data_IF_994230788056
#
_entry.id   IF_994230788056
#
_cell.length_a   1.000
_cell.length_b   1.000
_cell.length_c   1.000
_cell.angle_alpha   90.00
_cell.angle_beta   90.00
_cell.angle_gamma   90.00
#
_symmetry.space_group_name_H-M   'P 1'
#
loop_
_entity.id
_entity.type
_entity.pdbx_description
1 polymer ?
#
# COMPACT_ATOMS: atom_id res chain seq x y z
N UNK A 1 -17.71 -14.60 -0.50
CA UNK A 1 -18.39 -14.15 -1.47
C UNK A 1 -18.89 -12.70 -0.94
N UNK A 2 -18.89 -11.85 -1.71
CA UNK A 2 -19.44 -10.69 -0.85
C UNK A 2 -21.14 -10.23 -1.39
N UNK A 3 -21.41 -10.75 0.11
CA UNK A 3 -23.20 -10.17 0.16
C UNK A 3 -23.38 -8.85 0.33
N UNK A 4 -24.59 -8.31 0.21
CA UNK A 4 -25.29 -7.09 0.95
C UNK A 4 -25.30 -7.58 1.74
N UNK A 5 -24.80 -7.45 3.22
CA UNK A 5 -24.90 -7.31 4.39
C UNK A 5 -25.59 -6.18 5.17
N UNK A 6 -26.66 -6.19 6.05
CA UNK A 6 -27.00 -5.00 7.18
C UNK A 6 -25.90 -4.12 7.85
N UNK A 7 -24.79 -4.82 7.80
CA UNK A 7 -23.59 -3.79 8.40
C UNK A 7 -22.93 -3.19 7.50
N UNK A 8 -22.92 -3.53 6.56
CA UNK A 8 -22.14 -2.46 5.00
C UNK A 8 -23.13 -1.71 4.42
N UNK A 9 -24.15 -1.90 4.88
CA UNK A 9 -25.49 -0.69 4.74
C UNK A 9 -25.23 0.50 5.37
N UNK A 10 -25.38 -0.06 6.98
CA UNK A 10 -25.34 0.95 7.84
C UNK A 10 -23.89 1.64 8.09
N UNK A 11 -22.71 0.96 7.61
CA UNK A 11 -21.61 1.94 7.47
C UNK A 11 -21.41 2.55 6.37
N UNK A 12 -22.42 2.60 5.41
CA UNK A 12 -22.17 3.46 3.97
C UNK A 12 -23.73 5.00 4.72
N UNK A 13 -24.07 4.36 5.71
CA UNK A 13 -25.57 5.06 5.80
C UNK A 13 -24.95 5.97 6.96
N UNK A 14 -23.82 6.36 6.94
CA UNK A 14 -22.92 6.94 8.14
C UNK A 14 -23.36 8.76 8.03
N UNK A 15 -23.88 9.05 6.76
CA UNK A 15 -24.31 10.38 6.63
C UNK A 15 -25.92 10.90 7.07
N UNK A 16 -26.51 9.46 6.89
CA UNK A 16 -28.09 9.03 7.43
C UNK A 16 -27.83 9.09 8.60
N UNK A 17 -27.52 9.60 9.54
CA UNK A 17 -27.28 8.76 11.39
C UNK A 17 -27.77 7.18 11.01
N UNK A 18 -27.04 6.41 10.69
CA UNK A 18 -27.01 4.87 10.53
C UNK A 18 -28.25 4.42 10.50
N UNK A 19 -29.46 5.57 9.69
CA UNK A 19 -30.84 4.73 9.57
C UNK A 19 -30.60 4.54 8.14
N UNK A 20 -31.17 2.97 8.17
CA UNK A 20 -31.29 2.29 7.07
C UNK A 20 -32.70 2.38 6.03
N UNK A 21 -33.74 2.60 6.64
CA UNK A 21 -35.02 2.98 6.57
C UNK A 21 -35.54 4.21 5.64
N UNK A 22 -34.91 5.13 6.06
CA UNK A 22 -35.10 6.57 5.44
C UNK A 22 -33.98 7.20 4.65
N UNK A 23 -32.91 5.66 4.09
CA UNK A 23 -32.18 6.60 3.24
C UNK A 23 -32.40 6.46 1.80
N UNK A 24 -32.02 7.50 0.91
CA UNK A 24 -32.24 8.04 -0.34
C UNK A 24 -31.29 7.47 -0.70
N UNK A 25 -29.92 7.72 -0.44
CA UNK A 25 -28.96 7.35 -1.79
C UNK A 25 -28.04 6.33 -0.79
N UNK A 26 -27.60 5.32 -1.57
CA UNK A 26 -26.59 4.34 -1.16
C UNK A 26 -25.40 4.47 -2.09
N UNK A 27 -24.18 4.31 -1.85
CA UNK A 27 -23.33 3.55 -2.39
C UNK A 27 -22.42 2.37 -2.13
N UNK A 28 -22.68 1.47 -3.28
CA UNK A 28 -21.76 -0.23 -2.79
C UNK A 28 -21.04 -0.27 -3.93
N UNK A 29 -20.00 0.77 -4.18
CA UNK A 29 -18.75 0.60 -5.15
C UNK A 29 -17.94 -0.69 -4.83
N UNK A 30 -17.17 -1.12 -5.80
CA UNK A 30 -16.14 -2.27 -5.18
C UNK A 30 -16.63 -3.32 -4.12
N UNK A 31 -17.49 -3.44 -3.68
CA UNK A 31 -17.69 -4.52 -2.95
C UNK A 31 -17.85 -5.71 -3.47
N UNK A 32 -17.02 -6.05 -4.44
CA UNK A 32 -17.52 -7.77 -5.13
C UNK A 32 -18.89 -8.35 -5.00
N UNK A 33 -19.31 -7.63 -4.76
CA UNK A 33 -21.39 -7.80 -4.55
C UNK A 33 -21.44 -9.29 -5.68
N UNK A 34 -22.20 -10.36 -5.01
CA UNK A 34 -22.31 -11.19 -6.13
C UNK A 34 -23.67 -11.37 -6.26
N UNK A 35 -24.63 -10.81 -5.45
CA UNK A 35 -25.94 -11.03 -5.47
C UNK A 35 -26.80 -9.53 -4.28
N UNK A 36 -27.85 -8.62 -5.31
CA UNK A 36 -28.60 -8.29 -4.69
C UNK A 36 -29.57 -9.03 -3.80
N UNK A 37 -29.29 -8.89 -2.46
CA UNK A 37 -30.47 -9.45 -1.58
C UNK A 37 -30.74 -8.52 -0.34
N UNK A 38 -31.86 -8.28 0.21
CA UNK A 38 -32.18 -7.79 1.02
C UNK A 38 -32.90 -6.20 1.26
N UNK A 39 -32.40 -5.69 0.01
CA UNK A 39 -32.40 -4.26 -0.32
C UNK A 39 -33.55 -3.81 0.18
N UNK A 40 -34.65 -4.49 -1.04
CA UNK A 40 -36.38 -4.21 -0.78
C UNK A 40 -36.89 -4.34 0.97
N UNK A 41 -35.81 -5.26 1.84
CA UNK A 41 -36.31 -4.87 3.45
C UNK A 41 -35.88 -3.41 4.07
N UNK A 42 -34.59 -3.31 3.85
CA UNK A 42 -33.76 -2.20 4.47
C UNK A 42 -34.20 -0.67 3.72
N UNK A 43 -34.17 -0.16 2.76
CA UNK A 43 -34.05 0.28 2.21
C UNK A 43 -35.58 1.03 0.93
N UNK A 44 -36.42 1.33 1.64
CA UNK A 44 -37.75 1.40 0.73
C UNK A 44 -37.81 2.75 0.22
N UNK A 45 -37.47 3.56 1.27
CA UNK A 45 -37.25 5.14 0.07
C UNK A 45 -35.82 5.66 -0.16
N UNK A 46 -35.44 4.41 -0.68
CA UNK A 46 -33.99 4.41 -1.71
C UNK A 46 -34.78 5.38 -3.34
N UNK A 47 -33.62 6.55 -3.80
CA UNK A 47 -33.96 6.80 -4.52
C UNK A 47 -32.69 6.74 -5.54
N UNK A 48 -31.38 6.70 -5.05
CA UNK A 48 -30.28 6.57 -5.94
C UNK A 48 -29.85 5.18 -5.42
N UNK A 49 -29.41 4.23 -6.31
CA UNK A 49 -28.40 3.21 -6.31
C UNK A 49 -27.38 3.35 -6.69
N UNK A 50 -26.16 2.80 -6.01
CA UNK A 50 -24.54 2.83 -7.00
C UNK A 50 -24.63 1.50 -6.68
N UNK A 51 -24.18 0.32 -7.93
CA UNK A 51 -23.66 -0.66 -7.53
C UNK A 51 -22.64 -1.21 -8.89
N UNK A 52 -21.38 -0.12 -9.19
CA UNK A 52 -20.79 -0.10 -10.11
C UNK A 52 -19.60 -1.03 -9.46
N UNK A 53 -18.65 -1.30 -10.63
CA UNK A 53 -17.75 -2.20 -10.60
C UNK A 53 -17.87 -3.42 -9.35
N UNK A 54 -19.13 -4.42 -9.53
CA UNK A 54 -19.18 -5.53 -8.92
C UNK A 54 -19.18 -6.76 -9.16
N UNK A 55 -19.75 -7.85 -9.20
CA UNK A 55 -19.84 -9.31 -9.75
C UNK A 55 -21.12 -9.84 -10.22
N UNK A 56 -22.09 -8.95 -10.14
CA UNK A 56 -23.70 -9.26 -10.13
C UNK A 56 -23.92 -9.93 -11.42
N UNK A 57 -24.69 -11.09 -11.50
CA UNK A 57 -24.68 -12.21 -12.55
C UNK A 57 -26.37 -11.57 -13.26
N UNK A 58 -27.26 -10.65 -12.45
CA UNK A 58 -28.50 -10.87 -12.49
C UNK A 58 -28.85 -9.75 -11.55
N UNK A 59 -30.28 -9.16 -12.18
CA UNK A 59 -30.79 -8.18 -11.26
C UNK A 59 -31.60 -8.79 -10.54
N UNK A 60 -32.04 -8.61 -9.36
CA UNK A 60 -32.87 -9.38 -8.15
C UNK A 60 -33.52 -8.47 -7.41
N UNK A 61 -34.52 -8.91 -6.78
CA UNK A 61 -34.89 -7.63 -5.51
C UNK A 61 -35.25 -6.04 -5.37
N UNK A 62 -34.84 -5.71 -7.04
CA UNK A 62 -34.99 -3.89 -7.33
C UNK A 62 -36.23 -4.02 -7.50
N UNK A 63 -37.38 -4.82 -8.00
CA UNK A 63 -38.82 -4.60 -8.30
C UNK A 63 -39.46 -3.55 -6.82
N UNK A 64 -39.36 -4.21 -5.66
CA UNK A 64 -39.59 -3.38 -4.60
C UNK A 64 -40.03 -1.88 -4.41
N UNK A 65 -38.36 -1.47 -5.18
CA UNK A 65 -37.86 0.05 -4.79
C UNK A 65 -38.72 0.64 -5.71
N UNK A 66 -39.87 1.62 -5.02
CA UNK A 66 -41.15 2.25 -6.01
C UNK A 66 -40.39 3.39 -6.41
N UNK A 67 -39.85 4.18 -4.96
CA UNK A 67 -39.16 5.54 -5.23
C UNK A 67 -37.70 5.66 -5.98
N UNK A 68 -37.51 4.91 -6.37
CA UNK A 68 -35.70 4.61 -7.34
C UNK A 68 -35.72 5.34 -8.51
N UNK A 69 -34.95 6.53 -8.61
CA UNK A 69 -35.09 7.29 -9.41
C UNK A 69 -33.77 7.27 -10.21
N UNK A 70 -32.69 6.53 -9.86
CA UNK A 70 -31.40 6.18 -10.40
C UNK A 70 -30.50 5.04 -10.18
N UNK A 71 -30.48 4.13 -10.98
CA UNK A 71 -29.56 2.89 -10.85
C UNK A 71 -28.41 2.77 -11.65
N UNK A 72 -27.39 2.60 -10.95
CA UNK A 72 -26.29 2.15 -11.66
C UNK A 72 -25.68 0.98 -11.50
N UNK A 73 -25.35 0.51 -12.43
CA UNK A 73 -24.76 -1.12 -12.62
C UNK A 73 -23.89 -1.00 -13.55
N UNK A 74 -23.05 -0.20 -13.81
CA UNK A 74 -21.66 0.17 -14.56
C UNK A 74 -20.90 -1.43 -14.18
N UNK A 75 -20.31 -2.02 -15.14
CA UNK A 75 -19.13 -2.49 -14.78
C UNK A 75 -19.44 -4.02 -13.98
N UNK A 76 -20.84 -4.57 -14.10
CA UNK A 76 -21.14 -5.59 -13.84
C UNK A 76 -21.10 -6.78 -14.61
N UNK A 77 -21.96 -7.92 -13.87
CA UNK A 77 -21.61 -9.44 -14.63
C UNK A 77 -23.30 -9.51 -15.71
N UNK A 78 -23.73 -8.45 -15.48
CA UNK A 78 -25.64 -8.75 -16.10
C UNK A 78 -25.64 -9.10 -17.49
N UNK A 79 -26.43 -10.48 -17.72
CA UNK A 79 -26.24 -10.87 -18.95
C UNK A 79 -28.32 -10.63 -19.58
N UNK A 80 -28.65 -10.68 -18.14
CA UNK A 80 -30.08 -10.38 -18.86
C UNK A 80 -31.05 -8.71 -18.17
N UNK A 81 -31.84 -7.82 -18.70
CA UNK A 81 -32.41 -7.09 -18.02
C UNK A 81 -33.69 -7.86 -17.24
N UNK A 82 -34.01 -7.55 -16.17
CA UNK A 82 -35.15 -8.53 -15.63
C UNK A 82 -35.18 -7.60 -14.41
N UNK A 83 -36.50 -7.99 -13.50
CA UNK A 83 -37.01 -7.63 -12.44
C UNK A 83 -37.02 -6.33 -12.00
N UNK A 84 -36.67 -5.09 -13.17
CA UNK A 84 -36.96 -3.63 -12.94
C UNK A 84 -38.50 -3.04 -13.17
N UNK A 85 -39.51 -3.82 -13.55
CA UNK A 85 -40.79 -3.69 -13.79
C UNK A 85 -41.69 -3.22 -12.60
N UNK A 86 -41.21 -3.23 -11.55
CA UNK A 86 -41.93 -2.56 -10.10
C UNK A 86 -41.10 -1.54 -9.84
N UNK A 87 -40.71 -0.58 -10.26
CA UNK A 87 -39.22 0.99 -10.24
C UNK A 87 -40.01 1.73 -10.69
N UNK A 88 -41.28 2.17 -10.65
CA UNK A 88 -42.28 3.39 -11.07
C UNK A 88 -41.53 4.10 -11.35
N UNK A 89 -40.32 5.18 -10.46
CA UNK A 89 -40.08 6.19 -10.47
C UNK A 89 -38.83 6.04 -11.10
N UNK A 90 -38.09 4.50 -11.78
CA UNK A 90 -36.88 4.72 -12.84
C UNK A 90 -36.78 5.86 -13.20
N UNK A 91 -35.90 6.87 -13.57
CA UNK A 91 -35.73 8.10 -14.45
C UNK A 91 -34.06 7.35 -15.43
N UNK A 92 -33.36 6.91 -14.65
CA UNK A 92 -31.86 6.85 -15.16
C UNK A 92 -31.50 5.37 -14.76
N UNK A 93 -31.18 4.28 -16.24
CA UNK A 93 -30.75 3.29 -15.52
C UNK A 93 -29.09 3.16 -16.69
N UNK A 94 -28.22 3.07 -15.74
CA UNK A 94 -26.98 2.94 -15.98
C UNK A 94 -26.52 0.82 -16.24
N UNK A 95 -26.51 0.44 -17.15
CA UNK A 95 -25.70 -0.70 -17.44
C UNK A 95 -24.65 -0.83 -18.35
N UNK A 96 -23.42 -0.15 -18.55
CA UNK A 96 -22.35 -0.01 -19.47
C UNK A 96 -21.71 -0.85 -18.97
N UNK A 97 -20.75 -1.27 -19.82
CA UNK A 97 -19.96 -2.31 -19.71
C UNK A 97 -20.36 -3.82 -18.78
N UNK A 98 -21.43 -4.36 -19.10
CA UNK A 98 -22.23 -5.76 -18.61
C UNK A 98 -21.98 -6.58 -19.77
N UNK A 99 -22.48 -7.83 -19.65
CA UNK A 99 -22.81 -9.13 -20.77
C UNK A 99 -24.42 -8.75 -21.69
N UNK A 100 -25.32 -7.67 -21.43
CA UNK A 100 -26.22 -8.03 -22.05
C UNK A 100 -26.70 -8.32 -22.95
N UNK A 101 -27.11 -9.74 -23.42
CA UNK A 101 -27.01 -9.88 -25.35
C UNK A 101 -28.28 -10.61 -25.55
N UNK A 102 -29.35 -10.05 -24.88
CA UNK A 102 -30.51 -10.55 -24.63
C UNK A 102 -31.67 -9.71 -24.79
N UNK A 103 -31.63 -8.48 -26.16
CA UNK A 103 -32.29 -7.70 -26.36
C UNK A 103 -33.54 -7.65 -26.33
N UNK A 104 -34.11 -9.02 -26.13
CA UNK A 104 -35.68 -9.15 -25.61
C UNK A 104 -36.00 -8.63 -24.06
N UNK A 105 -35.05 -8.91 -23.56
CA UNK A 105 -35.02 -8.20 -22.04
C UNK A 105 -35.37 -6.62 -21.94
N UNK A 106 -34.86 -5.90 -22.82
CA UNK A 106 -35.19 -4.50 -22.96
C UNK A 106 -37.60 -4.32 -23.14
N UNK A 107 -37.88 -4.87 -23.17
CA UNK A 107 -39.57 -5.00 -23.46
C UNK A 107 -39.64 -5.07 -21.86
N UNK A 108 -39.08 -5.31 -21.03
CA UNK A 108 -39.29 -5.48 -19.70
C UNK A 108 -39.33 -3.98 -18.85
N UNK A 109 -38.72 -3.10 -19.52
CA UNK A 109 -38.38 -1.76 -19.25
C UNK A 109 -39.96 -0.97 -19.52
N UNK A 110 -40.10 -1.50 -20.53
CA UNK A 110 -41.70 -0.54 -21.01
C UNK A 110 -42.63 -0.35 -19.96
N UNK A 111 -42.42 -1.21 -19.17
CA UNK A 111 -43.74 -0.83 -17.59
C UNK A 111 -42.92 0.62 -16.90
N UNK A 112 -41.75 0.69 -17.48
CA UNK A 112 -41.04 2.23 -16.68
C UNK A 112 -41.19 3.55 -17.26
N UNK A 113 -42.35 4.14 -16.61
CA UNK A 113 -43.34 5.10 -17.75
C UNK A 113 -41.82 6.41 -17.60
N UNK A 114 -41.27 6.59 -16.30
CA UNK A 114 -40.10 7.93 -16.41
C UNK A 114 -39.11 7.42 -16.33
N UNK A 115 -38.84 6.44 -17.12
CA UNK A 115 -37.43 6.15 -17.63
C UNK A 115 -36.89 7.19 -18.63
N UNK A 116 -36.10 8.24 -18.55
CA UNK A 116 -35.30 8.46 -19.41
C UNK A 116 -34.19 8.79 -20.20
N UNK A 117 -33.24 7.77 -19.60
CA UNK A 117 -31.59 7.93 -19.70
C UNK A 117 -31.57 6.40 -19.32
N UNK A 118 -30.89 5.54 -20.18
CA UNK A 118 -30.35 4.47 -21.12
C UNK A 118 -29.12 4.41 -21.20
N UNK A 119 -28.17 3.73 -20.96
CA UNK A 119 -26.86 3.62 -21.19
C UNK A 119 -26.42 1.85 -20.97
N UNK A 120 -26.64 1.31 -22.38
CA UNK A 120 -25.88 -0.13 -22.83
C UNK A 120 -24.44 -0.22 -23.75
N UNK A 121 -23.84 1.10 -23.73
CA UNK A 121 -22.42 1.00 -24.16
C UNK A 121 -21.85 -0.45 -23.71
N UNK A 122 -20.75 -1.23 -24.53
CA UNK A 122 -19.96 -2.36 -23.98
C UNK A 122 -20.75 -3.34 -23.40
N UNK A 123 -22.15 -3.33 -24.17
CA UNK A 123 -22.35 -4.92 -24.10
C UNK A 123 -22.77 -5.45 -25.47
N UNK A 124 -22.80 -6.75 -25.55
CA UNK A 124 -22.74 -7.64 -26.65
C UNK A 124 -24.12 -7.19 -27.61
N UNK A 125 -24.98 -7.10 -26.70
CA UNK A 125 -25.91 -6.08 -27.44
C UNK A 125 -25.90 -4.86 -28.57
N UNK A 126 -25.28 -3.90 -28.52
CA UNK A 126 -24.62 -3.10 -28.80
C UNK A 126 -23.93 -3.37 -31.18
N UNK A 127 -23.50 -4.44 -30.72
CA UNK A 127 -22.82 -5.00 -31.91
C UNK A 127 -23.82 -5.85 -33.01
N UNK A 128 -25.13 -6.00 -31.98
CA UNK A 128 -26.64 -6.46 -32.88
C UNK A 128 -27.32 -5.05 -34.46
N UNK A 129 -27.47 -6.01 -35.59
CA UNK A 129 -27.63 -4.60 -36.54
C UNK A 129 -29.24 -3.96 -36.44
N UNK A 130 -29.32 -3.16 -36.14
CA UNK A 130 -30.75 -2.11 -35.75
C UNK A 130 -30.89 -1.98 -34.48
N UNK A 131 -30.38 -2.63 -33.26
CA UNK A 131 -30.02 -2.57 -31.95
C UNK A 131 -30.93 -0.72 -31.44
N UNK A 132 -30.20 0.20 -32.28
CA UNK A 132 -30.66 1.46 -31.73
C UNK A 132 -32.34 1.64 -31.82
N UNK A 133 -32.46 1.59 -33.63
CA UNK A 133 -33.94 1.56 -33.72
C UNK A 133 -34.71 0.44 -32.95
N UNK A 134 -34.35 -0.80 -32.84
CA UNK A 134 -34.97 -1.72 -31.60
C UNK A 134 -35.76 -1.22 -30.12
N UNK A 135 -34.62 -0.18 -29.71
CA UNK A 135 -34.62 0.27 -28.17
C UNK A 135 -35.35 1.50 -27.96
N UNK A 136 -34.96 2.29 -29.63
CA UNK A 136 -35.54 3.40 -29.51
C UNK A 136 -37.36 3.00 -30.17
N UNK A 137 -38.05 1.98 -30.71
CA UNK A 137 -39.01 1.69 -30.75
C UNK A 137 -39.65 1.42 -29.60
N UNK A 138 -39.27 0.15 -28.79
CA UNK A 138 -39.90 -0.34 -27.89
C UNK A 138 -40.06 0.27 -26.91
N UNK A 139 -39.15 1.43 -25.96
CA UNK A 139 -39.06 2.31 -25.48
C UNK A 139 -39.40 3.77 -26.00
N UNK A 140 -40.36 4.03 -26.47
CA UNK A 140 -40.93 5.17 -26.82
C UNK A 140 -40.77 6.63 -25.93
N UNK A 141 -40.69 6.18 -24.32
CA UNK A 141 -40.62 7.59 -23.69
C UNK A 141 -38.68 7.71 -23.76
N UNK A 142 -38.04 6.83 -24.20
CA UNK A 142 -36.69 7.44 -23.74
C UNK A 142 -36.24 8.31 -24.14
N UNK A 143 -35.91 9.09 -23.62
CA UNK A 143 -34.85 10.37 -24.48
C UNK A 143 -33.50 10.40 -24.54
N UNK A 144 -32.69 10.00 -24.24
CA UNK A 144 -31.64 9.25 -24.19
C UNK A 144 -30.86 8.27 -24.30
N UNK A 145 -30.34 7.55 -25.46
CA UNK A 145 -29.82 5.85 -25.11
C UNK A 145 -28.50 6.16 -26.03
N UNK A 146 -27.24 6.01 -24.95
CA UNK A 146 -25.72 5.90 -25.13
C UNK A 146 -25.61 7.44 -24.91
N UNK A 147 -25.88 8.21 -24.37
CA UNK A 147 -25.19 9.60 -23.98
C UNK A 147 -25.84 10.44 -25.30
N UNK A 148 -26.74 9.47 -26.53
CA UNK A 148 -27.21 10.21 -27.65
C UNK A 148 -28.90 10.66 -27.61
N UNK A 149 -29.11 11.47 -27.86
CA UNK A 149 -30.24 11.76 -27.73
C UNK A 149 -31.46 11.60 -28.96
N UNK A 150 -32.61 11.20 -28.29
CA UNK A 150 -33.41 10.52 -29.07
C UNK A 150 -34.23 11.36 -30.37
N UNK A 151 -34.08 11.73 -31.94
CA UNK A 151 -34.50 12.32 -32.04
C UNK A 151 -36.48 11.83 -32.48
N UNK A 152 -37.27 13.22 -32.67
CA UNK A 152 -38.54 12.64 -33.40
C UNK A 152 -38.11 11.82 -34.83
N UNK A 153 -37.75 12.19 -35.47
CA UNK A 153 -37.32 11.35 -37.16
C UNK A 153 -36.97 10.20 -36.73
N UNK A 154 -36.16 9.99 -36.12
CA UNK A 154 -35.21 8.68 -35.17
C UNK A 154 -36.42 7.80 -35.06
N UNK A 155 -37.58 8.26 -34.11
CA UNK A 155 -38.62 7.49 -33.97
C UNK A 155 -39.29 6.83 -34.25
N UNK A 156 -39.68 7.47 -35.93
CA UNK A 156 -40.63 7.33 -36.71
C UNK A 156 -39.88 6.67 -37.50
N UNK A 157 -38.94 6.79 -37.90
CA UNK A 157 -37.92 5.41 -38.72
C UNK A 157 -37.89 4.12 -38.08
N UNK A 158 -37.98 4.13 -37.06
CA UNK A 158 -37.81 3.06 -35.97
C UNK A 158 -38.92 2.36 -35.72
N UNK A 159 -39.93 3.06 -35.65
CA UNK A 159 -41.14 2.43 -35.76
C UNK A 159 -42.04 2.05 -36.82
N UNK A 160 -41.34 2.26 -37.87
CA UNK A 160 -41.46 1.89 -39.40
C UNK A 160 -40.65 0.75 -39.56
N UNK A 161 -39.40 0.82 -39.41
CA UNK A 161 -38.58 -0.65 -39.52
C UNK A 161 -38.85 -1.78 -37.96
N UNK A 162 -39.44 -1.62 -37.47
CA UNK A 162 -39.91 -2.26 -36.09
C UNK A 162 -40.20 -3.76 -36.55
N UNK A 163 -40.67 -4.21 -37.32
CA UNK A 163 -41.34 -5.38 -37.84
C UNK A 163 -40.21 -6.52 -38.30
N UNK A 164 -39.10 -5.70 -39.09
CA UNK A 164 -38.26 -6.38 -39.61
C UNK A 164 -36.34 -6.40 -38.93
N UNK A 165 -36.45 -5.35 -37.67
CA UNK A 165 -35.84 -5.08 -36.85
C UNK A 165 -35.70 -5.99 -36.18
N UNK A 166 -36.73 -6.26 -35.54
CA UNK A 166 -36.80 -7.32 -34.74
C UNK A 166 -36.79 -8.62 -35.12
N UNK A 167 -37.40 -9.06 -36.21
CA UNK A 167 -36.73 -11.00 -36.76
C UNK A 167 -35.23 -10.45 -36.93
N UNK A 168 -34.65 -9.67 -37.18
CA UNK A 168 -33.18 -9.72 -37.26
C UNK A 168 -32.37 -9.81 -35.94
N UNK A 169 -33.26 -9.16 -35.17
CA UNK A 169 -32.50 -9.23 -33.83
C UNK A 169 -33.10 -10.37 -33.16
N UNK A 170 -34.03 -10.85 -33.52
CA UNK A 170 -34.24 -12.50 -32.68
C UNK A 170 -33.57 -13.53 -32.99
N UNK A 171 -32.69 -13.15 -34.45
CA UNK A 171 -31.99 -14.63 -34.92
C UNK A 171 -30.91 -14.10 -34.78
N UNK A 172 -30.29 -12.82 -34.17
CA UNK A 172 -29.26 -12.44 -34.04
C UNK A 172 -28.88 -13.03 -32.48
N UNK A 173 -29.82 -12.96 -31.54
CA UNK A 173 -30.09 -13.37 -30.23
C UNK A 173 -29.92 -14.74 -30.10
N UNK A 174 -30.81 -15.39 -30.75
CA UNK A 174 -30.56 -16.91 -30.99
C UNK A 174 -29.13 -17.20 -31.03
N UNK A 175 -28.53 -16.92 -32.21
CA UNK A 175 -27.06 -16.86 -32.41
C UNK A 175 -26.19 -16.64 -31.55
N UNK A 176 -26.36 -15.87 -30.65
CA UNK A 176 -25.59 -15.24 -29.46
C UNK A 176 -25.81 -16.23 -28.22
N UNK A 177 -27.31 -16.28 -28.14
CA UNK A 177 -27.43 -17.43 -26.99
C UNK A 177 -26.84 -18.76 -27.40
N UNK A 178 -26.71 -19.29 -28.09
CA UNK A 178 -26.32 -20.32 -28.70
C UNK A 178 -25.25 -20.71 -28.55
N UNK A 179 -23.75 -19.99 -28.93
CA UNK A 179 -22.61 -19.02 -29.01
C UNK A 179 -22.51 -19.12 -27.37
N UNK A 180 -23.34 -18.62 -26.62
CA UNK A 180 -22.97 -18.06 -25.37
C UNK A 180 -23.33 -19.40 -24.36
N UNK A 181 -24.01 -20.19 -24.51
CA UNK A 181 -24.22 -21.68 -24.04
C UNK A 181 -23.08 -22.29 -24.14
N UNK A 182 -22.42 -22.35 -25.18
CA UNK A 182 -21.03 -23.44 -25.36
C UNK A 182 -20.17 -22.95 -24.65
N UNK A 183 -19.70 -21.42 -24.53
CA UNK A 183 -19.14 -20.74 -23.90
C UNK A 183 -18.65 -21.32 -22.32
N UNK A 184 -20.09 -21.17 -22.08
CA UNK A 184 -20.18 -21.40 -20.37
C UNK A 184 -20.01 -22.76 -20.20
N UNK A 185 -20.31 -23.95 -21.26
CA UNK A 185 -20.20 -25.01 -20.75
C UNK A 185 -18.73 -25.82 -20.97
N UNK A 186 -17.90 -24.71 -21.90
CA UNK A 186 -16.35 -24.86 -22.33
C UNK A 186 -15.68 -24.45 -20.91
N UNK A 187 -16.12 -22.89 -20.20
CA UNK A 187 -15.75 -22.76 -18.84
C UNK A 187 -15.83 -23.51 -17.99
N UNK A 188 -17.07 -24.45 -17.63
CA UNK A 188 -17.25 -25.38 -16.63
C UNK A 188 -16.55 -26.47 -16.82
N UNK A 189 -16.08 -26.57 -18.08
CA UNK A 189 -15.40 -27.93 -18.19
C UNK A 189 -13.91 -27.52 -17.84
N UNK A 190 -13.30 -26.24 -17.94
CA UNK A 190 -12.07 -25.37 -17.77
C UNK A 190 -12.17 -25.71 -16.18
N UNK A 191 -12.92 -25.37 -15.33
CA UNK A 191 -13.24 -25.12 -13.74
C UNK A 191 -13.49 -26.71 -12.89
N UNK A 192 -13.75 -27.45 -13.92
CA UNK A 192 -13.99 -28.74 -13.55
C UNK A 192 -12.71 -29.59 -13.52
N UNK A 193 -11.25 -29.13 -14.31
CA UNK A 193 -10.06 -29.55 -14.99
C UNK A 193 -9.37 -28.59 -13.95
N UNK A 194 -9.64 -27.81 -13.75
CA UNK A 194 -8.56 -27.54 -12.65
C UNK A 194 -9.04 -27.61 -11.89
N UNK A 195 -9.86 -27.91 -10.65
CA UNK A 195 -10.20 -28.34 -9.66
C UNK A 195 -9.77 -29.99 -9.64
N UNK A 196 -9.81 -30.71 -10.49
CA UNK A 196 -9.65 -32.15 -10.79
C UNK A 196 -8.00 -31.91 -10.60
N UNK A 197 -6.92 -31.22 -11.45
CA UNK A 197 -5.96 -30.78 -11.03
C UNK A 197 -5.75 -30.45 -9.72
N UNK A 198 -6.28 -29.69 -9.12
CA UNK A 198 -5.94 -29.03 -7.88
C UNK A 198 -6.10 -30.26 -6.71
N UNK A 199 -7.07 -30.90 -6.95
CA UNK A 199 -7.49 -32.07 -6.01
C UNK A 199 -6.11 -33.25 -6.19
N UNK A 200 -5.54 -33.84 -7.59
CA UNK A 200 -4.90 -34.82 -7.66
C UNK A 200 -3.76 -33.94 -7.32
N UNK A 201 -2.94 -33.01 -7.30
CA UNK A 201 -2.05 -32.15 -6.99
C UNK A 201 -1.75 -32.26 -5.07
N UNK A 202 -3.35 -32.19 -4.62
CA UNK A 202 -3.16 -31.93 -3.21
C UNK A 202 -2.86 -33.16 -2.64
N UNK A 203 -3.30 -34.48 -3.28
CA UNK A 203 -3.10 -35.91 -2.76
C UNK A 203 -1.50 -36.54 -3.20
N UNK A 204 -1.13 -35.80 -4.36
CA UNK A 204 0.51 -36.18 -4.48
C UNK A 204 0.66 -35.29 -3.13
N UNK A 205 0.73 -34.28 -2.51
CA UNK A 205 1.63 -33.54 -1.99
C UNK A 205 0.92 -34.45 -0.31
N UNK A 206 0.03 -34.78 0.05
CA UNK A 206 -0.36 -35.51 1.12
C UNK A 206 0.48 -36.69 0.78
N UNK A 207 1.21 -37.53 -0.14
CA UNK A 207 1.84 -38.53 -0.16
C UNK A 207 3.50 -38.76 -0.46
N UNK A 208 3.20 -37.53 -0.56
CA UNK A 208 5.03 -37.36 -1.10
C UNK A 208 5.46 -38.02 0.52
N UNK A 209 6.73 -38.82 0.62
CA UNK A 209 7.40 -38.87 1.74
C UNK A 209 8.50 -38.06 1.62
N UNK A 210 9.25 -37.43 2.91
CA UNK A 210 10.16 -36.78 3.18
C UNK A 210 10.98 -37.70 2.12
N UNK A 211 12.47 -36.64 2.00
CA UNK A 211 13.68 -37.08 1.30
C UNK A 211 14.46 -38.18 2.30
N UNK A 212 13.80 -38.77 3.45
CA UNK A 212 14.55 -39.95 3.99
C UNK A 212 13.48 -41.30 4.13
N UNK A 213 12.08 -41.33 3.09
CA UNK A 213 11.15 -42.01 3.31
C UNK A 213 10.51 -41.97 4.90
N UNK A 214 10.62 -40.60 4.99
CA UNK A 214 9.58 -41.20 6.48
C UNK A 214 8.59 -39.49 6.11
N UNK A 215 7.17 -40.21 6.47
CA UNK A 215 6.27 -39.65 6.38
C UNK A 215 5.95 -38.24 7.73
N UNK A 216 6.21 -37.00 7.46
CA UNK A 216 5.72 -35.73 8.51
C UNK A 216 4.70 -35.32 9.05
N UNK A 217 3.42 -36.01 9.18
CA UNK A 217 2.25 -35.92 9.19
C UNK A 217 1.98 -36.43 10.54
N UNK A 218 3.13 -37.62 11.46
CA UNK A 218 3.09 -38.15 12.14
C UNK A 218 3.56 -37.32 13.99
N UNK A 219 2.69 -36.34 14.31
CA UNK A 219 3.10 -35.72 16.16
C UNK A 219 3.47 -36.44 17.04
N UNK A 220 3.64 -38.15 16.86
CA UNK A 220 4.01 -38.99 17.97
C UNK A 220 4.68 -39.54 17.51
N UNK A 221 5.98 -39.16 17.32
CA UNK A 221 7.69 -39.71 16.86
C UNK A 221 8.24 -38.98 17.69
N UNK A 222 8.19 -39.48 19.19
CA UNK A 222 9.47 -38.23 19.64
C UNK A 222 10.77 -38.76 19.85
N UNK A 223 11.56 -37.72 19.00
CA UNK A 223 13.07 -37.89 18.88
C UNK A 223 13.70 -37.69 19.79
N UNK A 224 14.84 -38.55 20.45
CA UNK A 224 15.47 -38.69 21.26
C UNK A 224 16.62 -37.20 21.38
N UNK A 225 16.53 -36.28 22.14
CA UNK A 225 17.69 -35.41 22.19
C UNK A 225 18.88 -35.73 22.64
N UNK A 226 19.60 -36.01 21.32
CA UNK A 226 21.05 -35.64 21.32
C UNK A 226 21.90 -35.44 19.77
N UNK A 227 21.03 -34.93 18.72
CA UNK A 227 21.75 -34.16 17.88
C UNK A 227 20.61 -32.80 17.65
N UNK A 228 20.75 -31.96 18.08
CA UNK A 228 20.07 -30.85 17.62
C UNK A 228 21.08 -29.49 17.93
N UNK A 229 22.26 -29.34 17.38
CA UNK A 229 23.20 -28.47 17.97
C UNK A 229 24.21 -28.40 16.24
N UNK A 230 23.95 -29.18 15.53
CA UNK A 230 25.03 -28.98 14.30
C UNK A 230 23.85 -28.78 12.80
N UNK A 231 22.58 -29.08 12.93
CA UNK A 231 22.15 -28.24 12.23
C UNK A 231 21.17 -26.80 11.42
N UNK A 232 21.77 -26.36 12.91
CA UNK A 232 21.26 -25.27 12.56
C UNK A 232 21.66 -23.90 12.11
N UNK A 233 22.93 -24.31 11.36
CA UNK A 233 23.26 -23.36 10.44
C UNK A 233 23.46 -23.37 8.66
N UNK A 234 23.23 -24.49 8.28
CA UNK A 234 23.02 -25.08 7.03
C UNK A 234 21.49 -25.24 6.98
N UNK A 235 20.21 -25.52 7.82
CA UNK A 235 19.24 -24.84 7.26
C UNK A 235 18.65 -23.74 7.48
N UNK A 236 19.33 -22.85 7.58
CA UNK A 236 19.43 -21.41 7.13
C UNK A 236 19.19 -20.82 5.63
N UNK A 237 20.76 -21.58 5.19
CA UNK A 237 20.58 -21.42 3.91
C UNK A 237 19.89 -21.56 2.88
N UNK A 238 20.01 -23.41 3.29
CA UNK A 238 18.82 -23.99 2.22
C UNK A 238 17.61 -23.46 2.51
N UNK A 239 16.96 -23.13 3.65
CA UNK A 239 15.81 -23.01 3.58
C UNK A 239 15.25 -21.10 3.36
N UNK A 240 16.27 -20.10 2.87
CA UNK A 240 16.37 -19.02 2.40
C UNK A 240 16.55 -19.29 0.35
N UNK A 241 16.97 -20.25 -0.15
CA UNK A 241 17.26 -20.48 -1.27
C UNK A 241 16.07 -21.74 -2.39
N UNK A 242 15.39 -22.34 -0.90
CA UNK A 242 13.94 -23.08 -0.47
C UNK A 242 12.48 -21.84 -1.08
N UNK A 243 12.83 -20.38 -0.47
CA UNK A 243 11.72 -19.52 -0.23
C UNK A 243 11.93 -18.44 -1.38
N UNK A 244 13.49 -18.74 -1.66
CA UNK A 244 13.52 -17.97 -3.34
C UNK A 244 13.51 -18.13 -4.35
N UNK A 245 12.87 -19.65 -4.47
CA UNK A 245 12.50 -20.31 -5.39
C UNK A 245 11.48 -20.66 -5.65
N UNK A 246 10.72 -20.81 -4.42
CA UNK A 246 9.19 -20.75 -4.14
C UNK A 246 8.42 -19.37 -4.53
N UNK A 247 9.37 -18.02 -4.12
CA UNK A 247 8.77 -16.75 -4.57
C UNK A 247 9.06 -16.70 -5.92
N UNK A 248 10.30 -17.07 -6.88
CA UNK A 248 10.18 -17.09 -8.54
C UNK A 248 8.77 -17.88 -9.14
N UNK A 249 8.90 -19.48 -8.73
CA UNK A 249 7.85 -19.93 -8.95
C UNK A 249 6.57 -19.40 -9.17
N UNK A 250 5.99 -19.10 -7.99
CA UNK A 250 5.06 -18.18 -7.50
C UNK A 250 4.89 -16.75 -8.15
N UNK A 251 5.95 -15.65 -8.92
CA UNK A 251 6.04 -14.64 -9.38
C UNK A 251 5.67 -15.35 -11.22
N UNK A 252 6.14 -16.43 -11.52
CA UNK A 252 6.05 -16.96 -12.75
C UNK A 252 4.55 -17.47 -13.54
N UNK A 253 4.02 -17.84 -12.35
CA UNK A 253 2.73 -18.56 -12.19
C UNK A 253 2.08 -17.28 -12.22
N UNK A 254 2.15 -16.49 -11.31
CA UNK A 254 1.25 -15.26 -11.70
C UNK A 254 1.35 -14.38 -13.29
N UNK A 255 2.71 -14.58 -13.31
CA UNK A 255 2.59 -13.66 -14.74
C UNK A 255 2.18 -14.74 -15.60
N UNK A 256 2.17 -15.78 -15.67
CA UNK A 256 1.11 -16.70 -16.94
C UNK A 256 -0.30 -16.47 -16.79
N UNK A 257 -0.47 -16.41 -15.68
CA UNK A 257 -1.93 -16.27 -15.27
C UNK A 257 -2.34 -14.75 -15.48
N UNK A 258 -1.89 -13.66 -15.78
CA UNK A 258 -1.94 -12.30 -16.30
C UNK A 258 -1.97 -12.36 -18.31
N UNK A 259 -0.66 -12.68 -18.88
CA UNK A 259 -0.67 -13.09 -19.45
C UNK A 259 -1.63 -13.97 -20.41
N UNK A 260 -2.31 -14.93 -20.33
CA UNK A 260 -3.34 -15.76 -20.79
C UNK A 260 -4.60 -14.87 -21.47
N UNK A 261 -4.50 -15.33 -22.34
CA UNK A 261 -5.55 -14.42 -23.26
C UNK A 261 -6.94 -15.27 -23.34
N UNK A 262 -7.74 -14.45 -22.16
CA UNK A 262 -9.14 -14.88 -21.72
C UNK A 262 -10.22 -14.26 -22.50
N UNK A 263 -11.62 -15.07 -23.42
CA UNK A 263 -12.42 -14.46 -23.83
C UNK A 263 -12.99 -13.51 -22.47
N UNK A 264 -13.77 -12.78 -23.13
CA UNK A 264 -14.57 -11.62 -22.46
C UNK A 264 -15.50 -12.08 -21.91
N UNK A 265 -15.76 -12.96 -20.66
CA UNK A 265 -17.10 -13.23 -20.02
C UNK A 265 -16.90 -13.23 -18.91
N UNK A 266 -18.62 -13.31 -18.15
CA UNK A 266 -18.91 -12.97 -16.48
C UNK A 266 -17.74 -14.18 -16.05
N UNK A 267 -17.58 -15.80 -16.57
CA UNK A 267 -16.81 -16.40 -15.70
C UNK A 267 -14.87 -16.45 -15.51
N UNK A 268 -14.68 -15.70 -16.88
CA UNK A 268 -13.37 -15.39 -17.09
C UNK A 268 -13.19 -14.09 -15.85
N UNK A 269 -13.75 -12.95 -15.62
CA UNK A 269 -14.02 -12.21 -14.76
C UNK A 269 -14.14 -12.67 -13.43
N UNK A 270 -14.88 -13.52 -13.00
CA UNK A 270 -14.78 -14.16 -11.89
C UNK A 270 -14.04 -14.93 -11.43
N UNK A 271 -13.35 -15.43 -12.40
CA UNK A 271 -11.90 -16.45 -12.16
C UNK A 271 -10.76 -15.30 -11.66
N UNK A 272 -10.38 -14.15 -12.88
CA UNK A 272 -9.71 -13.16 -12.25
C UNK A 272 -9.82 -12.76 -10.96
N UNK A 273 -11.14 -12.35 -10.27
CA UNK A 273 -11.24 -12.33 -9.48
C UNK A 273 -11.15 -13.33 -7.82
N UNK A 274 -11.39 -14.17 -8.40
CA UNK A 274 -11.29 -15.36 -6.66
C UNK A 274 -9.50 -15.61 -6.97
N UNK A 275 -8.56 -15.07 -8.13
CA UNK A 275 -7.22 -15.41 -7.96
C UNK A 275 -6.89 -14.50 -7.39
N UNK A 276 -7.44 -13.01 -7.63
CA UNK A 276 -7.03 -12.27 -6.51
C UNK A 276 -7.16 -12.06 -5.33
N UNK A 277 -8.45 -12.56 -4.70
CA UNK A 277 -9.47 -12.87 -3.60
C UNK A 277 -8.44 -14.35 -2.87
N UNK A 278 -7.56 -15.00 -3.60
CA UNK A 278 -6.77 -16.31 -2.87
C UNK A 278 -5.51 -15.50 -2.42
N UNK A 279 -4.82 -14.78 -3.55
CA UNK A 279 -3.45 -13.87 -3.73
C UNK A 279 -3.61 -12.91 -2.24
N UNK A 280 -4.64 -12.21 -2.12
CA UNK A 280 -4.81 -11.21 -0.90
C UNK A 280 -4.54 -12.20 0.47
N UNK A 281 -5.34 -13.08 0.58
CA UNK A 281 -5.41 -14.05 1.69
C UNK A 281 -4.57 -14.67 2.05
N UNK A 282 -3.66 -15.27 1.22
CA UNK A 282 -2.40 -15.75 1.13
C UNK A 282 -1.58 -15.14 1.66
N UNK A 283 -1.46 -13.13 0.88
CA UNK A 283 -0.53 -12.40 1.61
C UNK A 283 -0.90 -12.00 3.34
N UNK A 284 -2.20 -11.55 3.44
CA UNK A 284 -2.84 -11.64 4.87
C UNK A 284 -1.99 -12.82 5.71
N UNK A 285 -2.14 -14.10 5.51
CA UNK A 285 -2.02 -15.16 5.82
C UNK A 285 -0.43 -15.14 6.42
N UNK A 286 0.52 -14.76 5.38
CA UNK A 286 1.76 -14.90 5.44
C UNK A 286 2.39 -13.79 6.10
N UNK A 287 1.32 -12.33 6.47
CA UNK A 287 1.74 -11.43 7.52
C UNK A 287 1.30 -11.93 8.92
N UNK A 288 0.27 -12.44 9.10
CA UNK A 288 -0.11 -13.37 9.96
C UNK A 288 0.87 -14.13 10.80
N UNK A 289 1.02 -14.85 10.12
CA UNK A 289 2.09 -15.87 10.40
C UNK A 289 3.96 -15.18 10.28
N UNK A 290 4.26 -13.98 10.43
CA UNK A 290 5.26 -13.62 10.80
C UNK A 290 5.82 -14.02 12.22
N UNK A 291 5.96 -14.80 12.84
CA UNK A 291 6.27 -15.01 13.72
C UNK A 291 7.32 -14.04 14.22
N UNK A 292 7.11 -13.25 15.18
CA UNK A 292 8.18 -12.16 15.51
C UNK A 292 9.46 -13.15 16.12
N UNK A 293 10.42 -12.37 15.64
CA UNK A 293 11.93 -13.18 15.61
C UNK A 293 12.14 -13.16 16.78
N UNK A 294 12.02 -14.46 18.07
CA UNK A 294 12.34 -14.56 19.03
C UNK A 294 13.76 -13.41 20.01
N UNK A 295 13.55 -11.98 20.52
CA UNK A 295 14.53 -11.36 20.47
C UNK A 295 15.78 -12.07 20.93
N UNK A 296 16.61 -11.74 20.33
CA UNK A 296 18.11 -12.08 20.48
C UNK A 296 18.67 -11.88 21.97
N UNK A 297 19.12 -12.61 22.90
CA UNK A 297 19.62 -13.11 24.84
C UNK A 297 20.40 -11.58 23.95
N UNK A 298 20.91 -10.18 24.60
CA UNK A 298 22.04 -9.53 24.52
C UNK A 298 22.91 -9.85 25.63
N UNK A 299 22.62 -10.83 26.60
CA UNK A 299 23.36 -11.23 27.49
C UNK A 299 22.89 -12.87 27.85
N UNK A 300 23.79 -14.00 28.08
CA UNK A 300 23.81 -15.30 28.26
C UNK A 300 22.97 -15.47 29.99
N UNK A 301 22.32 -16.51 30.12
CA UNK A 301 22.30 -16.49 31.39
C UNK A 301 22.57 -16.21 32.44
N UNK A 302 24.02 -16.39 32.10
CA UNK A 302 24.89 -16.39 33.35
C UNK A 302 25.79 -15.03 33.62
N UNK A 303 25.19 -13.86 32.78
CA UNK A 303 25.33 -12.58 33.02
C UNK A 303 26.13 -11.93 31.85
N UNK A 304 27.30 -13.05 31.03
CA UNK A 304 27.92 -12.48 30.46
C UNK A 304 27.42 -11.75 29.35
N UNK A 305 28.02 -10.46 29.08
CA UNK A 305 27.37 -9.67 27.92
C UNK A 305 28.19 -10.07 26.86
N UNK A 306 27.86 -9.92 25.71
CA UNK A 306 28.01 -10.67 24.41
C UNK A 306 28.78 -9.15 23.56
N UNK A 307 29.57 -9.20 22.47
CA UNK A 307 30.01 -8.03 21.68
C UNK A 307 28.71 -8.24 20.35
N UNK A 308 28.39 -7.61 19.88
CA UNK A 308 26.93 -7.73 19.01
C UNK A 308 27.91 -6.42 17.87
N UNK A 309 27.56 -6.60 16.52
CA UNK A 309 27.51 -5.34 15.52
C UNK A 309 26.38 -5.91 14.48
N UNK A 310 25.10 -6.09 14.79
CA UNK A 310 24.17 -6.01 14.17
C UNK A 310 23.94 -5.22 12.91
N UNK A 311 24.67 -4.19 13.04
CA UNK A 311 24.18 -2.88 11.94
C UNK A 311 25.27 -3.07 10.88
N UNK A 312 26.55 -3.84 11.15
CA UNK A 312 27.83 -3.62 10.26
C UNK A 312 28.61 -2.68 9.97
N UNK A 313 28.32 -1.62 11.24
CA UNK A 313 29.09 -0.19 10.96
C UNK A 313 30.89 -0.09 11.52
N UNK A 314 31.36 0.38 10.64
CA UNK A 314 32.74 0.17 11.38
C UNK A 314 32.68 0.97 12.46
N UNK A 315 33.38 0.56 13.34
CA UNK A 315 34.03 1.38 15.09
C UNK A 315 35.50 1.76 14.96
N UNK A 316 35.47 2.10 16.04
CA UNK A 316 36.85 2.43 16.14
C UNK A 316 36.89 2.91 17.85
N UNK A 317 37.90 1.92 18.68
CA UNK A 317 37.53 2.49 19.86
C UNK A 317 39.03 2.78 20.62
N UNK A 318 38.96 3.72 21.02
CA UNK A 318 40.45 4.48 21.41
C UNK A 318 40.72 4.54 22.62
N UNK A 319 41.63 4.60 23.27
CA UNK A 319 41.97 4.68 24.52
C UNK A 319 42.93 6.17 24.67
N UNK A 320 42.68 6.84 25.12
CA UNK A 320 42.96 8.02 25.71
C UNK A 320 43.56 8.35 27.02
N UNK A 321 44.66 8.20 27.45
CA UNK A 321 45.20 7.83 28.30
C UNK A 321 45.72 9.13 29.58
N UNK A 322 45.86 10.40 28.50
CA UNK A 322 46.44 11.77 28.62
C UNK A 322 44.63 12.36 30.18
N UNK A 323 43.88 12.44 29.23
CA UNK A 323 42.41 12.72 29.84
C UNK A 323 41.42 11.37 30.68
N UNK A 324 42.17 10.31 30.49
CA UNK A 324 41.49 8.66 31.50
C UNK A 324 39.77 8.34 30.98
N UNK A 325 39.99 8.90 29.18
CA UNK A 325 38.52 8.48 28.73
C UNK A 325 39.08 7.46 27.83
N UNK A 326 38.00 6.09 27.28
CA UNK A 326 38.14 6.07 26.10
C UNK A 326 37.16 6.53 25.11
N UNK A 327 37.42 6.33 23.67
CA UNK A 327 36.86 7.64 22.87
C UNK A 327 36.07 6.13 21.94
N UNK A 328 35.23 5.95 21.52
CA UNK A 328 34.23 5.25 20.72
C UNK A 328 33.79 6.13 19.52
N UNK A 329 34.62 5.69 18.29
CA UNK A 329 33.74 6.65 16.55
C UNK A 329 33.10 5.51 16.37
N UNK A 330 32.19 5.48 16.16
CA UNK A 330 30.84 4.99 15.17
C UNK A 330 30.66 5.43 14.09
N UNK A 331 30.90 4.95 12.74
CA UNK A 331 30.44 5.35 11.53
C UNK A 331 28.38 5.24 11.23
N UNK A 332 28.03 6.55 11.60
CA UNK A 332 26.41 6.32 11.42
C UNK A 332 25.99 6.70 10.04
N UNK A 333 24.89 6.31 9.64
CA UNK A 333 24.46 7.00 8.30
C UNK A 333 24.09 8.68 8.37
N UNK A 334 24.98 9.11 7.60
CA UNK A 334 24.43 10.92 7.48
C UNK A 334 23.02 11.19 7.46
N UNK A 335 22.49 10.68 6.90
CA UNK A 335 20.93 11.25 6.72
C UNK A 335 19.95 10.30 8.46
N UNK A 336 20.80 9.70 9.08
CA UNK A 336 20.14 9.76 10.39
C UNK A 336 19.46 10.42 11.27
N UNK A 337 18.10 10.09 11.23
CA UNK A 337 17.28 11.07 12.61
C UNK A 337 17.88 10.59 14.04
N UNK A 338 17.91 11.63 14.77
CA UNK A 338 19.00 11.29 16.37
C UNK A 338 18.04 10.65 17.11
N UNK A 339 16.66 10.70 16.56
CA UNK A 339 15.05 9.94 16.99
C UNK A 339 15.12 8.90 16.93
N UNK A 340 16.06 7.99 16.27
CA UNK A 340 15.97 6.61 15.68
C UNK A 340 17.46 6.27 16.39
N UNK A 341 18.22 6.99 17.49
CA UNK A 341 19.66 6.64 17.78
C UNK A 341 19.17 6.37 19.49
N UNK A 342 19.24 5.35 20.11
CA UNK A 342 19.46 5.19 21.20
C UNK A 342 20.52 4.90 22.14
N UNK A 343 21.36 5.10 23.21
CA UNK A 343 22.29 5.06 23.93
C UNK A 343 21.96 4.53 25.17
N UNK A 344 22.99 3.60 25.51
CA UNK A 344 22.46 3.39 26.50
C UNK A 344 24.71 2.92 27.06
N UNK A 345 24.89 3.67 28.22
CA UNK A 345 26.38 3.33 28.98
C UNK A 345 25.98 2.79 30.00
N UNK A 346 26.67 1.49 30.37
CA UNK A 346 26.92 1.06 31.19
C UNK A 346 28.12 1.43 32.01
N UNK A 347 28.55 0.17 33.45
CA UNK A 347 30.06 0.34 33.32
C UNK A 347 31.09 -0.34 32.67
N UNK A 348 30.46 -1.83 32.36
CA UNK A 348 30.98 -2.74 31.68
C UNK A 348 30.73 -2.81 29.83
N UNK A 349 29.90 -2.45 29.87
CA UNK A 349 29.22 -2.19 28.19
C UNK A 349 28.79 -1.06 28.14
N UNK A 350 28.96 -0.89 26.45
CA UNK A 350 28.23 0.22 25.55
C UNK A 350 26.86 -0.07 24.62
N UNK A 351 25.96 0.12 24.61
CA UNK A 351 24.98 0.05 23.65
C UNK A 351 24.46 0.94 22.87
N UNK A 352 24.21 0.38 21.41
CA UNK A 352 23.74 1.93 20.81
C UNK A 352 22.63 1.35 19.85
N UNK A 353 21.36 1.81 19.71
CA UNK A 353 20.18 1.38 19.45
C UNK A 353 20.21 1.82 18.06
N UNK A 354 20.34 1.12 16.58
CA UNK A 354 19.99 1.80 14.75
C UNK A 354 19.01 1.38 14.51
N UNK A 355 18.10 2.53 14.41
CA UNK A 355 17.07 1.92 13.41
C UNK A 355 16.55 0.01 14.12
N UNK A 356 16.44 0.23 15.28
CA UNK A 356 15.83 -1.10 15.79
C UNK A 356 17.18 -2.12 16.11
N UNK A 357 18.43 -2.22 15.42
CA UNK A 357 18.99 -2.94 15.57
C UNK A 357 20.21 -2.82 16.57
N UNK A 358 20.90 -3.20 17.35
CA UNK A 358 21.59 -3.22 18.14
C UNK A 358 23.18 -3.57 18.16
N UNK A 359 23.91 -2.30 18.56
CA UNK A 359 25.71 -2.41 18.17
C UNK A 359 25.68 -2.33 20.00
N UNK A 360 26.60 -3.67 20.80
CA UNK A 360 26.79 -3.77 21.89
C UNK A 360 28.41 -4.03 22.28
N UNK A 361 29.07 -3.28 22.53
CA UNK A 361 30.29 -3.53 22.93
C UNK A 361 31.05 -3.31 24.33
N UNK A 362 31.61 -4.79 25.02
CA UNK A 362 32.82 -4.83 26.04
C UNK A 362 33.42 -3.97 26.45
N UNK A 363 33.34 -3.22 27.64
CA UNK A 363 34.64 -2.12 27.52
C UNK A 363 35.45 -2.90 28.11
N UNK A 364 36.88 -2.97 28.29
CA UNK A 364 38.30 -3.82 29.04
C UNK A 364 38.11 -2.85 30.36
N UNK A 365 37.60 -2.15 30.24
CA UNK A 365 37.89 -1.15 32.03
C UNK A 365 36.60 -0.38 32.35
N UNK A 366 36.21 -0.53 33.80
CA UNK A 366 35.13 0.26 33.92
C UNK A 366 35.24 1.77 33.47
N UNK A 367 34.04 2.23 33.73
CA UNK A 367 33.50 3.74 33.04
C UNK A 367 32.80 4.25 33.99
N UNK A 368 33.05 5.56 34.39
CA UNK A 368 32.00 6.34 34.74
C UNK A 368 30.46 7.16 33.92
N UNK A 369 29.52 6.15 34.00
CA UNK A 369 28.26 6.52 33.22
C UNK A 369 28.06 7.76 33.21
N UNK A 370 28.14 8.49 34.48
CA UNK A 370 27.05 10.03 34.82
C UNK A 370 28.01 11.24 33.84
N UNK A 371 29.13 10.82 33.68
CA UNK A 371 29.89 11.26 32.77
C UNK A 371 30.30 11.58 31.49
N UNK A 372 29.55 9.96 31.12
CA UNK A 372 30.33 9.60 29.59
C UNK A 372 29.06 10.96 29.22
N UNK A 373 29.77 11.22 27.59
CA UNK A 373 29.21 12.25 26.43
C UNK A 373 28.70 11.56 24.82
N UNK A 374 27.81 11.54 24.15
CA UNK A 374 27.74 11.31 22.82
C UNK A 374 27.30 12.52 21.94
N UNK A 375 28.48 12.72 21.39
CA UNK A 375 28.12 13.56 20.03
C UNK A 375 28.33 13.26 18.66
N UNK A 376 27.35 13.51 17.90
CA UNK A 376 27.23 13.18 16.68
C UNK A 376 27.48 14.49 15.19
N UNK A 377 28.09 14.29 14.15
CA UNK A 377 28.48 14.72 13.77
C UNK A 377 27.26 14.77 12.23
N UNK A 378 26.80 16.07 12.04
CA UNK A 378 25.85 16.04 10.89
C UNK A 378 26.53 15.83 9.70
N UNK A 379 27.45 16.52 9.41
CA UNK A 379 28.28 16.50 8.05
C UNK A 379 28.74 15.62 7.92
N UNK A 380 29.57 14.55 8.66
CA UNK A 380 30.31 13.31 8.57
C UNK A 380 29.29 12.05 9.25
N UNK A 381 28.60 12.19 9.76
CA UNK A 381 27.61 11.02 10.28
C UNK A 381 28.42 10.13 11.60
N UNK A 382 29.28 10.68 11.43
CA UNK A 382 30.24 10.32 12.92
C UNK A 382 29.80 10.11 13.96
N UNK A 383 29.29 9.24 15.03
CA UNK A 383 29.34 9.38 16.63
C UNK A 383 29.64 9.15 17.43
N UNK A 384 30.69 9.42 18.06
CA UNK A 384 31.79 9.86 19.44
C UNK A 384 30.74 9.67 20.64
N UNK A 385 31.44 8.86 21.27
CA UNK A 385 31.25 8.57 22.85
C UNK A 385 32.26 8.58 23.55
N UNK A 386 32.44 9.88 24.55
CA UNK A 386 33.35 9.70 25.45
C UNK A 386 32.71 9.35 26.78
N UNK A 387 33.64 8.03 27.07
CA UNK A 387 33.83 7.09 28.08
C UNK A 387 34.56 7.44 29.11
N UNK A 388 34.47 8.19 30.47
CA UNK A 388 35.53 8.66 31.22
C UNK A 388 35.49 7.54 32.00
N UNK A 389 37.36 6.63 32.26
CA UNK A 389 37.07 5.47 33.18
C UNK A 389 37.59 5.89 34.63
N UNK A 390 36.82 4.92 35.27
CA UNK A 390 36.39 4.83 36.84
C UNK A 390 37.92 4.31 37.78
N UNK A 391 38.89 3.76 37.19
CA UNK A 391 40.17 3.80 38.05
C UNK A 391 40.87 4.86 37.61
N UNK A 392 41.16 6.25 38.30
CA UNK A 392 42.28 7.26 38.49
C UNK A 392 43.83 6.77 38.05
N UNK A 393 43.98 6.69 37.27
CA UNK A 393 45.97 6.93 36.99
C UNK A 393 46.16 8.09 37.55
N UNK A 394 46.97 8.42 38.61
CA UNK A 394 47.22 9.26 39.05
C UNK A 394 48.82 9.59 38.27
N UNK A 395 48.57 9.89 37.39
CA UNK A 395 49.95 10.89 36.64
C UNK A 395 50.52 11.67 36.79
N UNK A 396 51.84 11.96 37.97
CA UNK A 396 52.61 13.18 38.46
C UNK A 396 52.81 13.97 37.32
N UNK A 397 52.12 15.40 37.13
CA UNK A 397 52.25 16.41 36.65
C UNK A 397 53.70 16.90 37.18
N UNK A 398 54.76 16.77 36.96
CA UNK A 398 56.10 17.68 37.05
C UNK A 398 55.18 19.13 36.55
N UNK A 399 55.19 20.18 38.19
CA UNK A 399 55.19 21.49 38.22
C UNK A 399 56.18 21.89 38.63
N UNK A 400 57.43 22.93 37.92
CA UNK A 400 58.72 23.14 37.93
C UNK A 400 57.82 24.35 39.19
N UNK A 401 57.80 25.32 40.24
CA UNK A 401 57.86 25.80 40.87
C UNK A 401 58.92 26.73 41.62
N UNK A 402 59.32 28.24 40.91
CA UNK A 402 60.26 28.70 41.70
C UNK A 402 59.30 29.84 42.88
N UNK A 403 59.75 29.52 44.26
CA UNK A 403 58.74 30.14 45.30
C UNK A 403 59.92 31.29 45.84
N UNK A 404 58.72 32.47 46.17
CA UNK A 404 59.00 33.33 47.57
C UNK A 404 57.71 33.51 48.29
N UNK A 405 58.44 33.92 49.17
CA UNK A 405 57.18 33.76 50.64
C UNK A 405 56.95 34.96 50.79
N UNK A 406 56.11 34.85 52.18
CA UNK A 406 55.42 36.66 52.10
C UNK A 406 55.12 37.04 53.67
N UNK A 407 54.69 38.16 53.64
CA UNK A 407 53.81 38.71 55.28
C UNK A 407 52.99 39.82 54.77
N UNK A 408 51.71 40.00 55.15
CA UNK A 408 51.48 40.05 56.71
C UNK A 408 49.78 39.52 56.70
N UNK A 409 49.51 39.12 58.13
CA UNK A 409 48.18 38.70 58.84
C UNK A 409 46.99 39.80 59.09
N UNK A 410 45.71 39.97 59.03
CA UNK A 410 44.73 38.81 60.14
C UNK A 410 43.51 39.25 59.90
N UNK A 411 42.86 37.95 60.38
CA UNK A 411 42.06 38.25 60.98
C UNK A 411 40.44 38.46 60.74
N UNK A 412 39.25 37.28 60.58
CA UNK A 412 38.31 36.61 61.27
C UNK A 412 37.00 37.77 61.43
N UNK A 413 35.80 37.61 60.59
CA UNK A 413 34.74 36.70 61.04
C UNK A 413 33.57 36.46 59.77
N UNK A 414 33.10 35.23 60.12
CA UNK A 414 31.75 34.97 59.37
C UNK A 414 30.68 35.51 59.50
N UNK A 415 29.42 35.20 58.00
CA UNK A 415 28.28 34.71 58.09
C UNK A 415 27.63 34.15 57.14
N UNK A 416 26.97 33.32 57.57
CA UNK A 416 26.19 32.67 55.95
C UNK A 416 24.73 33.53 55.48
N UNK A 417 24.51 33.71 54.11
CA UNK A 417 23.20 33.10 54.13
C UNK A 417 23.30 32.71 52.67
N UNK A 418 22.41 31.53 51.86
CA UNK A 418 22.15 31.75 50.60
C UNK A 418 20.98 33.03 50.31
N UNK A 419 21.20 33.01 48.62
CA UNK A 419 19.90 32.90 47.73
C UNK A 419 20.80 33.38 46.31
N UNK A 420 19.74 32.96 45.75
CA UNK A 420 19.70 32.73 44.04
C UNK A 420 19.88 33.82 43.43
N UNK A 421 20.68 34.15 42.25
CA UNK A 421 20.74 34.72 41.28
C UNK A 421 20.09 34.83 39.93
N UNK A 422 19.44 35.11 38.78
CA UNK A 422 19.43 35.11 37.62
C UNK A 422 19.92 35.93 37.08
N UNK A 423 20.79 35.68 35.62
CA UNK A 423 21.50 36.32 34.72
C UNK A 423 20.64 37.82 34.02
N UNK A 424 20.55 39.20 34.78
CA UNK A 424 20.42 39.68 33.86
C UNK A 424 21.21 40.44 32.31
N UNK A 425 20.53 40.37 31.50
CA UNK A 425 20.92 41.02 30.01
C UNK A 425 20.68 42.22 30.01
N UNK A 426 22.27 42.99 29.98
CA UNK A 426 22.35 44.98 29.94
C UNK A 426 21.81 45.11 28.21
N UNK A 427 20.77 45.95 28.52
CA UNK A 427 20.10 46.32 27.16
C UNK A 427 20.97 47.18 26.35
N UNK A 428 22.18 48.04 26.71
CA UNK A 428 22.94 48.82 26.94
C UNK A 428 24.42 48.86 25.82
N UNK A 429 24.68 47.51 25.27
CA UNK A 429 25.60 46.91 24.64
C UNK A 429 25.68 46.50 23.77
N UNK A 430 25.14 47.14 22.38
CA UNK A 430 24.95 46.89 20.93
C UNK A 430 26.37 46.83 20.30
N UNK A 431 26.66 45.82 20.32
CA UNK A 431 28.23 45.51 19.24
C UNK A 431 27.83 44.80 17.96
N UNK A 432 27.18 45.31 17.09
CA UNK A 432 27.02 44.29 15.41
C UNK A 432 28.55 43.81 15.27
N UNK A 433 29.19 42.28 15.57
CA UNK A 433 30.41 42.65 14.20
C UNK A 433 30.08 42.84 12.75
N UNK A 434 30.87 43.82 12.16
CA UNK A 434 30.80 44.82 11.20
C UNK A 434 31.66 43.13 9.89
N UNK A 435 30.23 42.74 9.20
CA UNK A 435 31.17 41.45 8.37
C UNK A 435 31.85 42.05 7.31
N UNK A 436 32.37 43.19 6.97
CA UNK A 436 33.02 44.49 5.88
C UNK A 436 35.34 43.85 5.58
N UNK A 437 35.26 43.17 7.06
CA UNK A 437 36.64 42.99 6.70
C UNK A 437 37.39 41.87 6.69
N UNK A 438 36.38 40.50 6.05
CA UNK A 438 36.74 39.39 5.69
C UNK A 438 37.58 39.40 4.48
N UNK A 439 37.72 40.28 3.56
CA UNK A 439 38.52 40.47 2.54
C UNK A 439 40.26 40.65 1.81
N UNK A 440 40.98 40.41 2.60
CA UNK A 440 42.65 40.66 2.22
C UNK A 440 42.75 40.31 0.86
N UNK A 441 42.23 41.25 -0.11
CA UNK A 441 42.82 41.42 -1.48
C UNK A 441 44.07 42.65 -1.60
N UNK A 442 45.15 42.38 -1.95
CA UNK A 442 46.42 42.68 -2.32
C UNK A 442 46.04 43.04 -3.93
N UNK A 443 45.60 44.28 -4.74
CA UNK A 443 45.71 44.61 -5.89
C UNK A 443 47.00 44.26 -6.86
N UNK A 444 46.77 43.61 -8.14
CA UNK A 444 46.76 43.99 -9.58
C UNK A 444 46.27 43.40 -10.59
N UNK A 445 45.15 43.58 -11.82
CA UNK A 445 44.81 44.59 -12.37
C UNK A 445 43.44 44.13 -13.60
N UNK A 446 42.06 44.25 -13.74
CA UNK A 446 42.30 45.81 -13.26
C UNK A 446 40.64 45.64 -14.04
N UNK A 447 39.86 46.43 -13.49
CA UNK A 447 38.39 47.09 -14.61
C UNK A 447 37.36 45.72 -14.42
N UNK A 448 36.47 45.85 -13.58
CA UNK A 448 35.40 46.94 -13.47
C UNK A 448 34.09 46.62 -14.11
N UNK A 449 32.65 47.07 -13.69
CA UNK A 449 31.68 45.97 -13.33
C UNK A 449 30.65 46.62 -14.67
N UNK A 450 29.36 45.95 -14.58
CA UNK A 450 27.82 46.69 -14.29
C UNK A 450 26.97 45.66 -14.16
N UNK A 451 26.02 46.11 -13.55
CA UNK A 451 24.75 45.20 -13.24
C UNK A 451 23.85 45.20 -14.11
N UNK A 452 22.88 44.26 -14.30
CA UNK A 452 21.26 43.94 -14.79
C UNK A 452 20.83 45.27 -15.30
N UNK A 453 20.46 44.70 -16.12
CA UNK A 453 19.10 45.10 -17.33
C UNK A 453 18.48 43.96 -18.03
N UNK A 454 17.10 43.80 -18.14
CA UNK A 454 15.74 43.15 -18.25
C UNK A 454 16.15 43.10 -20.02
N UNK A 455 15.48 41.89 -20.45
CA UNK A 455 14.54 41.58 -21.53
C UNK A 455 14.61 40.86 -22.51
N UNK A 456 14.46 39.70 -22.90
CA UNK A 456 13.41 38.81 -23.92
C UNK A 456 14.37 38.44 -25.43
N UNK A 457 14.11 37.26 -25.63
CA UNK A 457 14.19 36.97 -26.79
C UNK A 457 15.36 36.46 -27.88
N UNK A 458 15.85 35.26 -28.36
CA UNK A 458 15.15 34.53 -29.08
C UNK A 458 16.32 33.80 -29.73
N UNK A 459 15.83 32.24 -29.93
CA UNK A 459 16.73 31.75 -31.18
C UNK A 459 17.95 31.04 -31.57
N UNK A 460 18.22 29.39 -31.80
CA UNK A 460 19.15 28.95 -32.29
C UNK A 460 20.28 28.04 -32.04
N UNK A 461 19.65 26.95 -31.60
CA UNK A 461 20.57 25.56 -31.99
C UNK A 461 21.86 25.31 -31.80
N UNK A 462 22.06 24.38 -30.89
CA UNK A 462 22.33 22.65 -31.75
C UNK A 462 22.91 22.02 -30.06
N UNK A 463 23.21 20.37 -30.00
CA UNK A 463 22.55 19.62 -30.20
C UNK A 463 23.13 18.58 -29.60
N UNK A 464 21.68 17.34 -29.40
CA UNK A 464 22.31 16.06 -29.08
C UNK A 464 21.54 15.53 -27.88
N UNK A 465 20.33 15.03 -28.57
CA UNK A 465 19.16 14.35 -27.95
C UNK A 465 18.62 13.91 -29.30
N UNK A 466 18.48 12.66 -29.73
CA UNK A 466 18.09 11.39 -30.76
C UNK A 466 17.05 10.70 -30.61
N UNK A 467 15.50 11.11 -30.93
CA UNK A 467 13.94 10.82 -30.83
C UNK A 467 13.87 9.52 -32.44
N UNK A 468 13.71 8.58 -31.59
CA UNK A 468 13.30 7.61 -32.73
C UNK A 468 11.69 7.88 -33.33
N UNK A 469 12.06 7.51 -34.25
CA UNK A 469 10.66 7.77 -35.33
C UNK A 469 9.78 6.72 -35.43
N UNK A 470 9.62 5.81 -34.55
CA UNK A 470 8.46 4.69 -34.58
C UNK A 470 7.74 4.83 -33.56
N UNK A 471 7.72 6.23 -32.45
CA UNK A 471 6.58 6.36 -31.54
C UNK A 471 5.81 7.37 -31.83
N UNK A 472 4.39 6.54 -31.85
CA UNK A 472 3.27 7.92 -32.65
C UNK A 472 2.96 8.57 -31.32
N UNK A 473 3.06 9.85 -31.47
CA UNK A 473 2.33 10.73 -29.98
C UNK A 473 0.96 10.27 -29.00
N UNK A 474 0.60 10.42 -28.14
CA UNK A 474 -0.37 9.93 -27.30
C UNK A 474 -0.82 11.27 -27.04
N UNK A 475 -2.24 10.95 -27.41
CA UNK A 475 -3.63 11.87 -27.52
C UNK A 475 -3.70 11.48 -25.79
#
# INVERSE_FOLDING_TARGET
MGRITEELVRQRAEHNNCEIFSLEEISLHQQNIEKIEHLDKWCRDLKILYLQNNLIPKIENVSKLKKLEYLNLALNNIEKIENLEGCEELQKLDLTANFVGELSSVKTLKNNIHLKELFLTGNPCTDFEGYRQFVVATLHKLKFLDSKEIGRSERIQALQSYPEVAKQIHEQEKAYLIKRRQEKEEAQRRIQEKQEKKKKNENQKKYNPGYDGRWYTDINNSIPYSVREKESQQKAEEGNEYRDLVIKEDDEEERAFWEEPVPHTPEARLEAHRYIEEKNKAKENREQTKKEKPPRTLITPEGRVLNINEPKLPFSLKDDEANNQFILDLAVYRHLDTSLLDIDVQPTYVRVMIKGKAFQLVLPAEVKPDNSAAKRSQTTGHLVISLPKAKEIIVAKQEVSTSKKPSDTTNLQKNLTRCTEKLEVDPSKYSFPDVANIVQEKDRIGQGPIRLQRQKTVDTNNMSFDDDPDVPPLI
#
